data_IF_396728736322
#
_entry.id   IF_396728736322
#
_cell.length_a   1.000
_cell.length_b   1.000
_cell.length_c   1.000
_cell.angle_alpha   90.00
_cell.angle_beta   90.00
_cell.angle_gamma   90.00
#
_symmetry.space_group_name_H-M   'P 1'
#
loop_
_entity.id
_entity.type
_entity.pdbx_description
1 polymer ?
#
# COMPACT_ATOMS: atom_id res chain seq x y z
N UNK A 1 -18.61 7.33 5.24
CA UNK A 1 -18.31 8.26 5.16
C UNK A 1 -16.78 8.12 5.45
N UNK A 2 -15.53 8.68 4.97
CA UNK A 2 -14.10 8.70 5.03
C UNK A 2 -14.15 9.25 6.58
N UNK A 3 -13.41 8.95 7.14
CA UNK A 3 -12.92 9.62 8.81
C UNK A 3 -11.27 9.51 8.74
N UNK A 4 -10.71 10.77 9.68
CA UNK A 4 -9.57 11.00 9.12
C UNK A 4 -8.99 9.85 10.60
N UNK A 5 -7.78 9.24 10.15
CA UNK A 5 -7.04 7.98 10.92
C UNK A 5 -5.89 8.29 11.06
N UNK A 6 -5.04 9.10 10.29
CA UNK A 6 -3.90 10.05 10.80
C UNK A 6 -3.42 10.87 9.93
N UNK A 7 -1.92 11.65 9.67
CA UNK A 7 -1.84 12.61 8.65
C UNK A 7 -1.68 12.23 7.55
N UNK A 8 -2.50 12.50 6.49
CA UNK A 8 -2.66 12.11 4.74
C UNK A 8 -3.30 10.78 4.99
N UNK A 9 -4.06 10.29 5.78
CA UNK A 9 -4.60 9.27 6.03
C UNK A 9 -6.21 8.95 6.40
N UNK A 10 -7.02 8.05 5.78
CA UNK A 10 -8.58 8.12 5.83
C UNK A 10 -8.58 6.73 6.63
N UNK A 11 -9.87 6.63 7.10
CA UNK A 11 -10.59 5.17 7.67
C UNK A 11 -12.03 4.96 6.91
N UNK A 12 -12.40 3.78 6.28
CA UNK A 12 -13.75 3.72 5.91
C UNK A 12 -14.27 2.75 6.98
N UNK A 13 -15.34 1.66 5.82
CA UNK A 13 -15.43 0.54 6.65
C UNK A 13 -14.09 -0.43 6.81
N UNK A 14 -13.12 -0.28 7.24
CA UNK A 14 -12.25 -1.06 7.61
C UNK A 14 -11.15 -1.38 6.40
N UNK A 15 -11.36 -0.45 5.37
CA UNK A 15 -10.31 0.29 4.54
C UNK A 15 -9.92 1.68 4.62
N UNK A 16 -8.51 1.88 4.47
CA UNK A 16 -7.39 2.79 4.58
C UNK A 16 -7.78 3.52 3.10
N UNK A 17 -7.92 4.88 3.30
CA UNK A 17 -7.17 5.79 2.12
C UNK A 17 -6.05 6.40 2.35
N UNK A 18 -5.09 6.34 1.82
CA UNK A 18 -3.95 7.07 1.79
C UNK A 18 -3.02 8.05 0.60
N UNK A 19 -2.78 9.40 0.56
CA UNK A 19 -2.52 9.73 -0.46
C UNK A 19 -0.85 9.57 -0.80
N UNK A 20 -0.26 8.97 -1.88
CA UNK A 20 0.95 9.35 -1.91
C UNK A 20 1.75 10.35 -2.24
N UNK A 21 3.08 10.48 -1.18
CA UNK A 21 3.83 12.14 -1.15
C UNK A 21 4.33 12.16 -1.88
N UNK A 22 4.62 11.51 -3.21
CA UNK A 22 5.90 12.14 -4.23
C UNK A 22 4.58 12.42 -5.48
N UNK A 23 3.40 11.33 -5.35
CA UNK A 23 2.43 11.33 -6.60
C UNK A 23 1.11 11.90 -6.28
N UNK A 24 1.05 12.57 -5.16
CA UNK A 24 -0.42 12.51 -4.60
C UNK A 24 -1.45 11.43 -5.11
N UNK A 25 -1.40 10.55 -5.50
CA UNK A 25 -2.64 9.37 -6.29
C UNK A 25 -2.68 8.94 -4.57
N UNK A 26 -3.85 8.86 -4.58
CA UNK A 26 -4.50 8.05 -3.52
C UNK A 26 -4.79 6.31 -3.91
N UNK A 27 -4.17 6.03 -3.01
CA UNK A 27 -4.73 4.30 -2.90
C UNK A 27 -5.08 4.19 -1.69
N UNK A 28 -6.38 2.47 -1.78
CA UNK A 28 -7.23 2.40 -1.40
C UNK A 28 -6.74 0.76 -0.84
N UNK A 29 -6.91 0.42 0.78
CA UNK A 29 -6.10 -0.77 0.67
C UNK A 29 -6.61 -1.31 2.37
N UNK A 30 -5.61 -2.32 2.49
CA UNK A 30 -5.10 -2.62 4.30
C UNK A 30 -3.77 -3.73 4.19
N UNK A 31 -3.15 -3.23 5.82
CA UNK A 31 -2.04 -3.84 6.24
C UNK A 31 -2.88 -4.59 7.21
N UNK A 32 -2.28 -6.22 6.64
CA UNK A 32 -2.34 -7.03 7.85
C UNK A 32 -0.76 -7.58 8.54
N UNK A 33 -0.75 -7.64 9.59
CA UNK A 33 0.43 -8.41 10.34
C UNK A 33 -0.32 -9.83 11.67
N UNK A 34 0.20 -10.94 11.40
CA UNK A 34 0.17 -12.07 12.17
C UNK A 34 1.35 -12.33 12.09
N UNK A 35 1.32 -13.42 13.77
CA UNK A 35 2.15 -13.89 13.87
C UNK A 35 3.28 -14.81 12.55
N UNK A 36 4.77 -14.24 12.40
CA UNK A 36 5.68 -14.52 11.84
C UNK A 36 5.28 -13.97 10.00
N UNK A 37 4.27 -13.03 9.66
CA UNK A 37 3.49 -12.60 8.48
C UNK A 37 3.02 -11.51 8.66
N UNK A 38 3.40 -10.60 7.28
CA UNK A 38 2.79 -9.26 7.17
C UNK A 38 2.13 -9.26 5.61
N UNK A 39 1.51 -8.54 5.69
CA UNK A 39 0.46 -8.68 4.14
C UNK A 39 0.03 -6.96 3.84
N UNK A 40 -0.27 -6.82 2.67
CA UNK A 40 -0.41 -5.27 1.91
C UNK A 40 -0.68 -5.09 0.73
N UNK A 41 -2.35 -4.95 0.92
CA UNK A 41 -2.98 -5.27 -0.69
C UNK A 41 -3.78 -3.46 -0.88
N UNK A 42 -3.14 -3.03 -1.45
CA UNK A 42 -3.68 -1.68 -2.18
C UNK A 42 -4.21 -1.26 -3.14
N UNK A 43 -4.78 -0.65 -3.89
CA UNK A 43 -5.44 -0.73 -5.47
C UNK A 43 -5.54 1.03 -5.53
N UNK A 44 -5.21 1.76 -6.48
CA UNK A 44 -5.50 3.12 -7.43
C UNK A 44 -6.54 2.74 -8.45
N UNK A 45 -7.92 3.28 -8.22
CA UNK A 45 -8.77 3.28 -9.20
C UNK A 45 -8.71 4.30 -10.11
N UNK A 46 -7.94 5.28 -10.21
CA UNK A 46 -7.90 6.25 -11.25
C UNK A 46 -6.49 5.68 -12.04
N UNK A 47 -5.29 5.00 -11.80
CA UNK A 47 -4.50 3.78 -12.53
C UNK A 47 -4.83 2.99 -13.26
N UNK A 48 -5.94 2.34 -12.70
CA UNK A 48 -6.02 0.77 -13.02
C UNK A 48 -5.40 -0.12 -12.34
N UNK A 49 -4.46 -0.19 -11.07
CA UNK A 49 -3.73 -0.76 -10.37
C UNK A 49 -3.66 -1.57 -8.61
N UNK A 50 -3.98 -2.72 -9.14
CA UNK A 50 -4.12 -3.37 -8.00
C UNK A 50 -2.82 -3.85 -7.40
N UNK A 51 -2.08 -3.53 -5.90
CA UNK A 51 -0.61 -4.63 -5.99
C UNK A 51 -0.95 -5.08 -4.64
N UNK A 52 -0.28 -6.58 -4.54
CA UNK A 52 -0.42 -7.21 -2.75
C UNK A 52 0.99 -7.50 -3.07
N UNK A 53 1.35 -7.59 -1.50
CA UNK A 53 2.79 -8.25 -1.08
C UNK A 53 2.82 -8.85 0.41
N UNK A 54 3.40 -10.11 0.04
CA UNK A 54 2.59 -10.67 1.28
C UNK A 54 4.42 -11.24 2.08
N UNK A 55 4.80 -11.13 2.89
CA UNK A 55 5.93 -11.23 3.47
C UNK A 55 6.13 -12.02 5.12
N UNK A 56 7.03 -13.12 4.80
CA UNK A 56 7.07 -14.30 5.90
C UNK A 56 7.81 -13.57 7.36
N UNK A 57 7.96 -12.35 7.48
CA UNK A 57 7.85 -10.97 8.37
C UNK A 57 7.35 -10.64 9.42
N UNK A 58 7.09 -11.27 10.24
CA UNK A 58 5.99 -10.46 11.62
C UNK A 58 6.44 -9.22 11.94
N UNK A 59 5.69 -8.08 11.99
CA UNK A 59 6.23 -7.36 13.47
C UNK A 59 5.24 -7.06 14.34
N UNK A 60 4.16 -7.99 14.29
CA UNK A 60 3.20 -8.06 16.00
C UNK A 60 4.75 -8.27 17.34
N UNK A 61 4.12 -7.31 17.67
CA UNK A 61 5.35 -6.92 19.37
C UNK A 61 6.90 -6.56 18.67
N UNK A 62 7.05 -6.83 17.51
CA UNK A 62 8.41 -6.90 17.18
C UNK A 62 9.05 -5.33 17.13
N UNK A 63 8.23 -4.16 16.61
CA UNK A 63 8.59 -2.63 15.91
C UNK A 63 7.97 -3.13 14.66
N UNK A 64 9.75 -1.93 13.90
CA UNK A 64 10.07 -1.46 13.07
C UNK A 64 10.51 -2.67 12.73
N UNK A 65 10.15 -3.75 11.51
CA UNK A 65 11.31 -5.04 10.67
C UNK A 65 11.26 -4.86 9.74
N UNK A 66 12.66 -4.84 9.13
CA UNK A 66 13.05 -4.88 7.91
C UNK A 66 12.24 -5.66 6.75
N UNK A 67 12.06 -5.78 5.63
CA UNK A 67 11.30 -6.22 4.72
C UNK A 67 9.93 -6.65 5.32
N UNK A 68 9.38 -6.22 6.25
CA UNK A 68 7.88 -6.43 6.36
C UNK A 68 7.06 -5.79 5.31
N UNK A 69 5.87 -6.50 4.45
CA UNK A 69 4.98 -6.03 3.55
C UNK A 69 4.50 -4.40 3.69
N UNK A 70 4.04 -3.71 4.91
CA UNK A 70 4.28 -2.22 4.65
C UNK A 70 5.20 -1.44 5.21
N UNK A 71 6.29 -2.02 5.31
CA UNK A 71 7.28 -1.29 4.60
C UNK A 71 7.89 -1.43 3.30
N UNK A 72 7.50 -2.30 2.67
CA UNK A 72 7.89 -2.76 1.24
C UNK A 72 7.04 -1.51 0.60
N UNK A 73 5.59 -1.58 0.50
CA UNK A 73 4.96 -1.20 0.20
C UNK A 73 4.71 0.93 0.37
N UNK A 74 5.53 0.97 1.75
CA UNK A 74 5.22 2.80 2.03
C UNK A 74 6.85 3.26 2.06
N UNK A 75 7.69 2.72 2.43
CA UNK A 75 8.92 3.31 2.68
C UNK A 75 9.90 2.70 1.20
N UNK A 76 9.90 1.90 0.24
CA UNK A 76 10.35 1.60 -1.06
C UNK A 76 9.61 2.24 -1.79
N UNK A 77 10.31 2.42 -3.33
CA UNK A 77 10.05 2.38 -4.61
C UNK A 77 8.90 1.66 -5.49
N UNK A 78 8.24 0.74 -4.24
CA UNK A 78 7.52 -0.44 -4.94
C UNK A 78 6.35 0.33 -5.33
N UNK A 79 5.67 1.49 -4.87
CA UNK A 79 4.27 1.97 -5.42
C UNK A 79 4.69 2.81 -6.67
N UNK A 80 5.32 3.18 -7.01
CA UNK A 80 5.95 4.38 -7.95
C UNK A 80 6.40 3.43 -8.99
N UNK A 81 7.21 1.96 -8.85
CA UNK A 81 7.48 1.51 -9.78
C UNK A 81 6.13 0.47 -10.26
N UNK A 82 4.85 0.03 -9.31
CA UNK A 82 3.28 -0.26 -9.54
C UNK A 82 3.13 0.79 -11.30
N UNK A 83 3.26 1.69 -10.63
CA UNK A 83 2.79 3.22 -11.45
C UNK A 83 3.32 3.33 -12.83
N UNK A 84 4.62 3.21 -12.98
CA UNK A 84 5.32 3.17 -13.49
C UNK A 84 5.15 1.90 -15.10
N UNK A 85 4.57 0.93 -14.38
CA UNK A 85 4.11 -0.70 -15.10
C UNK A 85 2.84 -0.29 -15.71
N UNK A 86 2.30 0.75 -15.09
CA UNK A 86 0.39 0.65 -16.15
C UNK A 86 0.70 1.41 -17.06
N UNK A 87 1.79 2.80 -17.20
CA UNK A 87 2.21 3.31 -18.35
C UNK A 87 2.51 2.85 -19.08
N UNK A 88 3.41 1.58 -18.79
CA UNK A 88 4.21 0.75 -20.21
C UNK A 88 2.70 -0.04 -20.41
N UNK A 89 1.52 -0.79 -19.86
CA UNK A 89 0.87 -1.56 -20.61
C UNK A 89 -0.20 -1.09 -21.41
N UNK A 90 -0.23 0.37 -21.22
CA UNK A 90 -1.44 1.07 -22.05
C UNK A 90 -1.26 1.69 -23.77
N UNK A 91 0.22 1.60 -23.31
CA UNK A 91 1.00 2.03 -24.64
C UNK A 91 1.12 0.87 -25.50
N UNK A 92 0.28 -0.32 -25.28
CA UNK A 92 1.01 -1.31 -25.90
C UNK A 92 -0.58 -2.25 -26.72
N UNK A 93 -1.69 -1.21 -26.23
CA UNK A 93 -3.31 -1.74 -26.88
C UNK A 93 -3.43 -0.50 -28.05
#
# INVERSE_FOLDING_TARGET
>A
MWQPARKSTEIGHGIFRFEHPTTHKNWLGHNGSVLGFTGSLWWNEELDCAVGVLANVGTMHAGKVSSSAPQIVFESEFLEIAMKLTNIAVKDE
#
